data_IF_902991028062
#
_entry.id   IF_902991028062
#
_cell.length_a   1.000
_cell.length_b   1.000
_cell.length_c   1.000
_cell.angle_alpha   90.00
_cell.angle_beta   90.00
_cell.angle_gamma   90.00
#
_symmetry.space_group_name_H-M   'P 1'
#
loop_
_entity.id
_entity.type
_entity.pdbx_description
1 polymer ?
#
# COMPACT_ATOMS: atom_id res chain seq x y z
N UNK A 1 20.93 15.55 35.18
CA UNK A 1 20.56 14.64 34.14
C UNK A 1 19.93 15.14 33.13
N UNK A 2 20.61 15.97 31.87
CA UNK A 2 19.78 16.17 30.86
C UNK A 2 18.83 15.21 30.47
N UNK A 3 17.31 15.60 30.02
CA UNK A 3 16.85 14.66 28.94
C UNK A 3 17.51 13.98 27.59
N UNK A 4 18.00 13.17 27.22
CA UNK A 4 17.79 12.37 25.71
C UNK A 4 17.73 13.32 25.18
N UNK A 5 18.49 13.76 24.07
CA UNK A 5 17.42 14.69 22.65
C UNK A 5 17.19 12.89 21.67
N UNK A 6 15.89 13.51 21.62
CA UNK A 6 15.22 12.82 20.37
C UNK A 6 15.71 13.10 19.20
N UNK A 7 15.96 12.01 18.56
CA UNK A 7 16.56 12.11 17.21
C UNK A 7 15.24 11.72 16.15
N UNK A 8 15.31 11.83 14.55
CA UNK A 8 14.51 11.60 13.75
C UNK A 8 14.94 10.19 13.86
N UNK A 9 13.84 9.18 13.41
CA UNK A 9 13.98 7.72 13.14
C UNK A 9 14.90 7.37 11.99
N UNK A 10 14.89 7.96 11.19
CA UNK A 10 14.87 8.45 9.82
C UNK A 10 16.26 7.62 9.83
N UNK A 11 16.78 6.16 8.81
CA UNK A 11 18.11 6.23 8.88
C UNK A 11 19.19 7.16 8.09
N UNK A 12 20.03 7.85 9.25
CA UNK A 12 21.22 8.53 8.64
C UNK A 12 21.01 9.75 8.85
N UNK A 13 19.66 9.86 9.41
CA UNK A 13 19.15 11.07 9.60
C UNK A 13 19.32 12.24 11.11
N UNK A 14 20.59 13.50 10.79
CA UNK A 14 20.83 13.86 12.24
C UNK A 14 20.01 15.15 12.79
N UNK A 15 18.49 14.84 12.59
CA UNK A 15 17.98 15.71 13.03
C UNK A 15 17.22 15.80 14.93
N UNK A 16 17.49 16.81 15.37
CA UNK A 16 17.20 17.09 16.78
C UNK A 16 15.60 17.83 17.03
N UNK A 17 15.27 18.19 16.04
CA UNK A 17 14.06 19.09 15.90
C UNK A 17 13.01 18.04 15.61
N UNK A 18 11.96 16.95 16.72
CA UNK A 18 11.48 15.88 16.06
C UNK A 18 10.19 15.82 16.70
N UNK A 19 8.86 15.54 16.29
CA UNK A 19 8.24 15.56 16.55
C UNK A 19 7.15 13.34 16.55
N UNK A 20 6.72 13.24 17.62
CA UNK A 20 6.48 11.88 18.07
C UNK A 20 5.24 11.17 16.94
N UNK A 21 5.25 10.67 16.17
CA UNK A 21 4.20 10.08 15.01
C UNK A 21 2.91 9.97 15.99
N UNK A 22 1.86 10.39 16.35
CA UNK A 22 0.92 10.86 16.77
C UNK A 22 -0.03 9.83 16.41
N UNK A 23 -0.13 8.50 16.55
CA UNK A 23 -0.49 7.22 15.36
C UNK A 23 -0.66 6.21 17.14
N UNK A 24 -2.29 6.11 17.15
CA UNK A 24 -2.65 5.09 18.65
C UNK A 24 -3.29 4.51 18.13
N UNK A 25 -3.06 2.70 18.66
CA UNK A 25 -4.26 2.19 18.19
C UNK A 25 -5.30 1.84 18.89
N UNK A 26 -6.38 0.98 18.66
CA UNK A 26 -7.50 0.56 19.77
C UNK A 26 -7.17 -0.02 21.13
N UNK A 27 -5.79 -0.24 21.01
CA UNK A 27 -5.57 -0.51 22.34
C UNK A 27 -4.91 0.56 23.24
N UNK A 28 -4.82 1.89 22.81
CA UNK A 28 -4.28 2.78 23.38
C UNK A 28 -2.68 2.42 23.44
N UNK A 29 -2.24 1.87 22.56
CA UNK A 29 -0.62 1.55 22.10
C UNK A 29 -0.12 2.95 21.50
N UNK A 30 0.95 4.01 21.53
CA UNK A 30 1.41 4.98 20.93
C UNK A 30 2.36 4.32 20.69
N UNK A 31 2.85 5.29 18.89
CA UNK A 31 4.15 4.70 18.32
C UNK A 31 5.35 5.24 19.13
N UNK A 32 6.48 4.42 19.14
CA UNK A 32 7.44 4.69 19.96
C UNK A 32 8.19 5.79 19.36
N UNK A 33 7.99 6.02 17.46
CA UNK A 33 8.82 6.77 16.62
C UNK A 33 8.83 8.23 16.53
N UNK A 34 9.73 8.69 16.27
CA UNK A 34 9.77 10.35 16.26
C UNK A 34 10.44 11.04 14.84
N UNK A 35 9.85 12.02 14.40
CA UNK A 35 10.52 12.40 12.89
C UNK A 35 10.41 14.06 12.92
N UNK A 36 11.56 14.68 12.12
CA UNK A 36 11.64 15.79 11.99
C UNK A 36 10.54 15.94 10.53
N UNK A 37 10.27 17.11 10.59
CA UNK A 37 9.65 18.25 9.54
C UNK A 37 9.81 17.55 8.17
N UNK A 38 10.66 17.22 7.76
CA UNK A 38 11.19 16.41 6.42
C UNK A 38 10.54 15.06 6.44
N UNK A 39 10.64 14.35 7.11
CA UNK A 39 10.12 12.98 7.34
C UNK A 39 9.17 12.29 7.81
N UNK A 40 8.69 13.19 8.78
CA UNK A 40 6.92 13.00 8.54
C UNK A 40 6.14 13.05 8.08
N UNK A 41 4.98 12.90 7.65
CA UNK A 41 3.83 13.58 6.90
C UNK A 41 2.81 14.11 7.96
N UNK A 42 1.96 15.10 7.48
CA UNK A 42 1.14 15.79 8.44
C UNK A 42 0.00 15.54 7.78
N UNK A 43 -1.01 15.00 8.75
CA UNK A 43 -2.56 14.41 8.68
C UNK A 43 -3.11 15.53 9.94
N UNK A 44 -4.41 16.31 9.25
CA UNK A 44 -4.71 17.12 10.13
C UNK A 44 -4.11 18.25 10.94
N UNK A 45 -2.51 18.30 11.11
CA UNK A 45 -2.05 19.11 11.60
C UNK A 45 -1.28 18.30 12.44
N UNK A 46 -1.24 16.86 12.74
CA UNK A 46 -0.61 15.77 13.34
C UNK A 46 0.62 15.15 12.65
N UNK A 47 1.54 14.97 13.43
CA UNK A 47 2.98 14.10 12.84
C UNK A 47 3.00 12.62 12.46
N UNK A 48 2.73 11.94 11.39
CA UNK A 48 2.69 10.49 11.17
C UNK A 48 4.18 10.15 10.63
N UNK A 49 4.53 8.98 11.16
CA UNK A 49 5.35 8.01 10.23
C UNK A 49 4.87 7.63 8.98
N UNK A 50 5.89 7.34 8.42
CA UNK A 50 5.54 6.87 6.70
C UNK A 50 4.27 5.42 6.88
N UNK A 51 4.44 5.06 8.11
CA UNK A 51 3.80 3.47 8.19
C UNK A 51 2.10 4.25 8.54
N UNK A 52 2.15 4.93 9.21
CA UNK A 52 0.94 5.31 10.47
C UNK A 52 0.23 5.99 9.15
N UNK A 53 0.68 6.93 8.48
CA UNK A 53 0.57 7.61 7.21
C UNK A 53 -0.44 7.04 6.42
N UNK A 54 0.21 5.87 6.07
CA UNK A 54 -0.42 5.15 4.94
C UNK A 54 -1.29 4.38 5.31
N UNK A 55 -1.43 3.73 6.84
CA UNK A 55 -2.41 3.40 7.67
C UNK A 55 -3.63 4.57 7.75
N UNK A 56 -3.96 5.49 8.21
CA UNK A 56 -4.46 6.29 8.31
C UNK A 56 -5.19 6.97 7.08
N UNK A 57 -4.88 7.04 5.42
CA UNK A 57 -4.60 7.05 4.33
C UNK A 57 -5.71 6.17 3.79
N UNK A 58 -5.08 4.57 4.64
CA UNK A 58 -5.90 3.64 4.02
C UNK A 58 -7.69 3.77 4.61
N UNK A 59 -7.49 3.65 5.77
CA UNK A 59 -8.90 4.06 6.38
C UNK A 59 -9.75 4.85 5.66
N UNK A 60 -8.63 6.37 5.86
CA UNK A 60 -9.42 7.36 4.77
C UNK A 60 -10.48 7.43 3.79
N UNK A 61 -9.41 6.45 3.05
CA UNK A 61 -9.65 5.58 1.77
C UNK A 61 -10.80 4.66 1.69
N UNK A 62 -10.96 4.11 2.95
CA UNK A 62 -12.22 3.11 2.64
C UNK A 62 -13.63 3.32 2.75
N UNK A 63 -14.34 2.66 2.23
CA UNK A 63 -15.88 2.77 2.47
C UNK A 63 -16.80 2.00 3.42
N UNK A 64 -16.98 1.83 4.29
CA UNK A 64 -17.86 1.09 4.85
C UNK A 64 -17.83 2.55 6.62
N UNK A 65 -18.45 1.26 7.79
CA UNK A 65 -18.51 1.64 9.14
C UNK A 65 -16.82 2.49 9.32
N UNK A 66 -17.01 3.04 10.77
CA UNK A 66 -15.33 3.77 10.81
C UNK A 66 -14.63 1.86 11.48
N UNK A 67 -13.87 2.02 10.56
CA UNK A 67 -12.78 0.81 11.25
C UNK A 67 -12.03 1.43 12.42
N UNK A 68 -11.72 0.19 13.51
CA UNK A 68 -11.11 0.39 14.67
C UNK A 68 -9.62 0.97 14.23
N UNK A 69 -9.14 1.56 14.78
CA UNK A 69 -7.43 1.96 14.76
C UNK A 69 -6.86 1.06 14.78
N UNK A 70 -6.40 -0.09 13.43
CA UNK A 70 -5.38 -1.26 13.42
C UNK A 70 -4.31 -1.24 14.87
N UNK A 71 -3.81 -2.32 14.68
CA UNK A 71 -2.95 -2.60 15.82
C UNK A 71 -1.78 -1.75 15.65
N UNK A 72 -0.81 -1.47 16.26
CA UNK A 72 0.15 -0.59 15.81
C UNK A 72 1.50 -1.12 15.14
N UNK A 73 1.44 -2.33 15.02
CA UNK A 73 3.08 -3.30 14.31
C UNK A 73 1.96 -3.83 13.34
N UNK A 74 0.52 -3.65 13.19
CA UNK A 74 -0.18 -4.31 11.87
C UNK A 74 0.34 -2.82 10.62
N UNK A 75 1.00 -3.96 9.55
CA UNK A 75 1.81 -3.36 8.32
C UNK A 75 0.67 -3.25 7.27
N UNK A 76 -0.52 -4.19 7.31
CA UNK A 76 -1.46 -4.55 6.10
C UNK A 76 -1.60 -2.96 5.62
N UNK A 77 -2.37 -2.32 6.18
CA UNK A 77 -2.77 -1.01 5.84
C UNK A 77 -2.56 0.08 5.05
N UNK A 78 -1.16 0.26 5.65
CA UNK A 78 -0.08 0.76 5.30
C UNK A 78 0.57 0.10 4.19
N UNK A 79 0.72 -1.14 3.59
CA UNK A 79 1.19 -1.46 2.71
C UNK A 79 0.24 -1.35 1.44
N UNK A 80 -0.76 -1.85 1.55
CA UNK A 80 -2.08 -1.83 0.49
C UNK A 80 -1.89 -0.81 -0.05
N UNK A 81 -1.93 0.79 0.82
CA UNK A 81 -2.44 1.94 0.45
C UNK A 81 -0.79 2.49 -0.46
N UNK A 82 0.08 2.09 -0.20
CA UNK A 82 1.31 2.94 -0.63
C UNK A 82 1.13 2.12 -1.93
N UNK A 83 1.84 0.35 -1.96
CA UNK A 83 1.44 -0.10 -3.49
C UNK A 83 0.43 0.25 -4.21
N UNK A 84 -1.08 -0.01 -3.86
CA UNK A 84 -2.33 0.28 -4.84
C UNK A 84 -1.79 1.88 -5.53
N UNK A 85 -1.50 2.75 -4.57
CA UNK A 85 -1.16 3.89 -4.60
C UNK A 85 -0.34 4.06 -6.09
N UNK A 86 1.05 3.68 -5.82
CA UNK A 86 2.36 3.68 -6.47
C UNK A 86 1.29 2.82 -8.49
N UNK A 87 0.47 1.87 -8.01
CA UNK A 87 -0.20 0.75 -9.28
C UNK A 87 -1.21 1.46 -9.56
N UNK A 88 -1.52 2.29 -9.21
CA UNK A 88 -3.40 2.99 -9.64
C UNK A 88 -3.14 3.46 -11.16
N UNK A 89 -2.33 4.23 -11.50
CA UNK A 89 -2.50 4.57 -13.00
C UNK A 89 -2.07 3.47 -14.00
N UNK A 90 -0.88 2.67 -13.66
CA UNK A 90 -0.87 1.29 -14.45
C UNK A 90 -2.17 0.21 -14.59
N UNK A 91 -2.76 0.13 -13.05
CA UNK A 91 -4.41 -0.83 -13.11
C UNK A 91 -5.00 -0.36 -14.63
N UNK A 92 -5.65 1.05 -13.67
CA UNK A 92 -5.82 2.09 -15.16
C UNK A 92 -5.79 1.47 -16.51
N UNK A 93 -4.76 1.86 -16.77
CA UNK A 93 -3.83 1.62 -18.42
C UNK A 93 -4.30 0.48 -18.91
N UNK A 94 -3.94 -0.55 -18.22
CA UNK A 94 -4.28 -1.84 -19.14
C UNK A 94 -5.91 -2.57 -18.69
N UNK A 95 -7.08 -1.88 -17.62
CA UNK A 95 -8.16 -2.14 -17.67
C UNK A 95 -8.65 -1.59 -19.50
N UNK A 96 -8.06 -0.30 -19.14
CA UNK A 96 -8.91 0.44 -20.75
C UNK A 96 -7.95 -0.17 -21.86
N UNK A 97 -7.00 -0.73 -21.87
CA UNK A 97 -6.40 -1.02 -23.26
C UNK A 97 -6.96 -2.59 -23.54
N UNK A 98 -7.81 -3.65 -22.41
CA UNK A 98 -8.19 -4.32 -22.65
C UNK A 98 -9.60 -4.40 -23.30
N UNK A 99 -10.22 -2.93 -23.06
CA UNK A 99 -11.28 -2.44 -23.01
C UNK A 99 -11.97 -2.77 -24.73
N UNK A 100 -12.65 -3.99 -24.95
CA UNK A 100 -13.85 -4.00 -26.35
C UNK A 100 -14.85 -3.43 -26.56
N UNK A 101 -15.24 -2.45 -25.53
CA UNK A 101 -16.55 -2.01 -25.11
C UNK A 101 -15.98 -0.30 -25.99
N UNK A 102 -16.70 0.37 -26.27
CA UNK A 102 -16.58 2.15 -26.52
C UNK A 102 -17.33 2.64 -25.61
N UNK A 103 -18.17 2.25 -24.70
CA UNK A 103 -18.54 2.90 -23.52
C UNK A 103 -18.76 2.19 -21.90
N UNK A 104 -17.33 1.45 -21.95
CA UNK A 104 -17.13 1.14 -20.72
C UNK A 104 -16.29 1.57 -20.12
N UNK A 105 -16.11 1.49 -19.12
CA UNK A 105 -15.51 2.57 -17.24
C UNK A 105 -14.70 1.66 -16.91
N UNK A 106 -13.49 2.70 -16.91
CA UNK A 106 -12.38 2.19 -15.40
C UNK A 106 -12.92 2.08 -14.42
N UNK A 107 -13.51 1.69 -13.44
CA UNK A 107 -13.81 2.01 -11.68
C UNK A 107 -12.34 1.94 -11.10
N UNK A 108 -12.22 2.62 -10.47
CA UNK A 108 -10.99 2.01 -9.03
C UNK A 108 -11.86 2.43 -7.39
N UNK A 109 -11.94 1.23 -7.25
CA UNK A 109 -12.82 1.19 -5.71
C UNK A 109 -12.10 1.80 -5.06
N UNK A 110 -13.03 1.55 -3.21
CA UNK A 110 -11.57 1.86 -2.52
C UNK A 110 -11.35 1.13 -1.77
N UNK A 111 -10.49 1.50 -0.79
CA UNK A 111 -9.39 0.25 0.09
C UNK A 111 -10.76 -0.64 1.38
N UNK A 112 -11.18 -1.65 0.62
CA UNK A 112 -11.98 -2.06 2.24
C UNK A 112 -11.20 -3.35 2.50
N UNK A 113 -11.59 -3.72 3.99
CA UNK A 113 -11.58 -4.41 4.58
C UNK A 113 -12.43 -6.05 4.96
N UNK A 114 -11.89 -6.78 4.29
CA UNK A 114 -12.76 -8.29 4.55
C UNK A 114 -12.35 -9.16 5.04
N UNK A 115 -13.41 -10.42 5.34
CA UNK A 115 -13.06 -11.35 6.22
C UNK A 115 -12.72 -12.31 5.76
N UNK A 116 -11.44 -12.75 6.19
CA UNK A 116 -10.73 -14.03 5.36
C UNK A 116 -11.09 -15.19 6.92
N UNK A 117 -10.72 -16.33 6.61
CA UNK A 117 -10.91 -17.51 7.47
C UNK A 117 -10.39 -17.32 9.23
N UNK A 118 -8.78 -16.67 9.30
CA UNK A 118 -8.15 -16.73 10.43
C UNK A 118 -7.67 -15.21 10.50
N UNK A 119 -8.14 -14.38 9.76
CA UNK A 119 -7.71 -13.08 9.73
C UNK A 119 -8.38 -11.53 8.95
N UNK A 120 -8.09 -11.01 8.92
CA UNK A 120 -8.66 -9.53 7.93
C UNK A 120 -7.72 -9.50 6.95
N UNK A 121 -8.20 -9.15 5.58
CA UNK A 121 -7.48 -8.64 4.50
C UNK A 121 -7.92 -7.50 3.64
N UNK A 122 -7.06 -6.67 3.74
CA UNK A 122 -7.37 -5.21 3.11
C UNK A 122 -7.01 -5.93 1.32
N UNK A 123 -7.60 -5.34 0.88
CA UNK A 123 -8.23 -5.17 -0.45
C UNK A 123 -8.33 -3.80 -1.21
N UNK A 124 -7.64 -3.98 -2.38
CA UNK A 124 -7.76 -2.55 -3.09
C UNK A 124 -8.20 -3.36 -4.64
N UNK A 125 -9.17 -2.89 -5.39
CA UNK A 125 -9.84 -3.15 -6.51
C UNK A 125 -9.78 -2.51 -7.38
N UNK A 126 -9.97 -2.54 -9.06
CA UNK A 126 -9.98 -1.89 -9.88
C UNK A 126 -10.83 -2.70 -10.96
N UNK A 127 -11.70 -2.48 -11.86
CA UNK A 127 -12.68 -2.94 -12.90
C UNK A 127 -13.07 -2.22 -14.03
N UNK A 128 -12.91 -2.78 -15.20
CA UNK A 128 -14.05 -2.30 -16.34
C UNK A 128 -15.42 -2.92 -16.14
N UNK A 129 -15.98 -1.73 -16.18
CA UNK A 129 -17.85 -1.70 -16.26
C UNK A 129 -18.23 -1.74 -17.40
N UNK A 130 -19.02 -2.71 -18.20
CA UNK A 130 -19.61 -2.17 -19.15
C UNK A 130 -20.96 -1.95 -19.21
N UNK A 131 -21.83 -2.18 -20.03
CA UNK A 131 -23.44 -1.86 -19.89
C UNK A 131 -23.98 -2.57 -18.77
N UNK A 132 -24.80 -1.17 -18.56
CA UNK A 132 -26.15 -1.79 -17.50
C UNK A 132 -25.08 -2.22 -16.01
N UNK A 133 -23.55 -2.00 -15.75
CA UNK A 133 -22.86 -1.68 -14.58
C UNK A 133 -22.46 -3.17 -14.68
N UNK A 134 -22.05 -3.99 -15.64
CA UNK A 134 -21.66 -5.27 -15.80
C UNK A 134 -20.03 -4.93 -15.82
N UNK A 135 -19.41 -6.12 -14.43
CA UNK A 135 -18.20 -6.12 -14.28
C UNK A 135 -17.81 -7.14 -15.26
N UNK A 136 -16.83 -6.30 -16.27
CA UNK A 136 -16.41 -7.59 -17.25
C UNK A 136 -14.53 -7.67 -17.24
N UNK A 137 -13.77 -7.10 -15.98
CA UNK A 137 -12.67 -7.55 -15.61
C UNK A 137 -12.48 -6.79 -14.49
N UNK A 138 -11.88 -7.82 -13.45
CA UNK A 138 -11.68 -7.49 -12.34
C UNK A 138 -10.08 -7.79 -12.27
N UNK A 139 -9.70 -6.40 -11.21
CA UNK A 139 -7.95 -6.73 -10.78
C UNK A 139 -8.32 -6.25 -9.31
N UNK A 140 -7.47 -6.74 -8.54
CA UNK A 140 -7.13 -6.49 -7.10
C UNK A 140 -5.64 -7.28 -6.95
N UNK A 141 -5.73 -6.00 -5.41
CA UNK A 141 -4.36 -6.55 -4.57
C UNK A 141 -4.64 -6.61 -3.40
N UNK A 142 -4.11 -7.47 -2.80
CA UNK A 142 -4.72 -8.01 -1.17
C UNK A 142 -3.56 -7.94 -0.68
N UNK A 143 -3.57 -7.23 0.95
CA UNK A 143 -2.48 -8.06 2.02
C UNK A 143 -3.24 -8.41 3.35
N UNK A 144 -3.65 -9.58 3.34
CA UNK A 144 -3.54 -10.11 4.64
C UNK A 144 -2.92 -9.45 6.03
N UNK A 145 -3.75 -9.10 7.16
CA UNK A 145 -3.16 -8.97 8.37
C UNK A 145 -2.01 -9.63 8.79
N UNK A 146 -2.47 -11.22 8.85
CA UNK A 146 -1.41 -12.02 9.18
C UNK A 146 -0.30 -12.56 8.65
N UNK A 147 -0.23 -11.67 7.28
CA UNK A 147 1.20 -11.82 6.61
C UNK A 147 1.52 -10.68 5.65
N UNK A 148 1.27 -9.47 6.84
CA UNK A 148 1.97 -7.92 6.58
C UNK A 148 2.75 -7.97 5.38
N UNK A 149 3.56 -8.99 4.80
CA UNK A 149 5.02 -8.46 4.41
C UNK A 149 4.63 -9.07 3.08
N UNK A 150 3.33 -9.28 2.18
CA UNK A 150 2.97 -9.80 1.16
C UNK A 150 2.26 -9.12 0.48
N UNK A 151 1.72 -9.17 -1.00
CA UNK A 151 1.04 -8.29 -1.47
C UNK A 151 0.76 -9.66 -2.66
N UNK A 152 -0.64 -9.91 -2.58
CA UNK A 152 -1.45 -10.99 -3.64
C UNK A 152 -2.41 -9.82 -4.72
N UNK A 153 -1.75 -10.56 -5.75
CA UNK A 153 -2.23 -10.03 -6.76
C UNK A 153 -3.05 -10.96 -7.73
N UNK A 154 -4.27 -10.46 -8.10
CA UNK A 154 -5.09 -11.33 -8.91
C UNK A 154 -6.13 -10.42 -9.99
N UNK A 155 -6.62 -11.64 -10.55
CA UNK A 155 -7.32 -10.64 -11.87
C UNK A 155 -8.82 -12.17 -12.18
N UNK A 156 -9.87 -10.94 -12.01
CA UNK A 156 -11.00 -12.16 -12.05
C UNK A 156 -10.99 -12.83 -10.99
N UNK A 157 -10.85 -12.85 -9.79
CA UNK A 157 -10.64 -13.21 -8.67
C UNK A 157 -9.97 -14.86 -8.60
N UNK A 158 -8.62 -14.86 -9.45
CA UNK A 158 -7.58 -15.79 -9.68
C UNK A 158 -6.82 -15.04 -9.49
N UNK A 159 -5.64 -15.74 -8.35
CA UNK A 159 -4.78 -15.26 -7.52
C UNK A 159 -3.75 -15.67 -9.07
N UNK A 160 -2.96 -14.25 -9.93
CA UNK A 160 -1.50 -14.74 -10.59
C UNK A 160 -0.37 -14.59 -9.46
N UNK A 161 -0.38 -14.06 -8.64
CA UNK A 161 0.88 -14.20 -7.87
C UNK A 161 0.99 -13.71 -6.33
N UNK A 162 1.63 -14.01 -5.63
CA UNK A 162 2.08 -13.59 -3.97
C UNK A 162 3.64 -13.28 -3.82
N UNK A 163 3.59 -11.59 -3.81
CA UNK A 163 5.19 -11.19 -3.68
C UNK A 163 5.33 -10.47 -2.77
N UNK A 164 6.65 -10.51 -2.39
CA UNK A 164 7.50 -9.73 -1.46
C UNK A 164 7.89 -8.20 -1.61
N UNK A 165 7.23 -7.19 -1.25
CA UNK A 165 8.28 -6.31 -2.15
C UNK A 165 10.00 -6.09 -1.42
N UNK A 166 10.50 -5.30 -2.59
CA UNK A 166 11.95 -5.19 -2.04
C UNK A 166 12.48 -4.88 -0.65
N UNK A 167 11.55 -3.72 -0.75
CA UNK A 167 11.95 -2.97 0.42
C UNK A 167 11.39 -3.67 2.37
N UNK A 168 11.00 -4.82 1.76
CA UNK A 168 10.18 -5.20 2.83
C UNK A 168 11.29 -6.78 2.74
N UNK A 169 11.58 -7.17 2.06
CA UNK A 169 12.93 -8.18 1.82
C UNK A 169 14.41 -7.32 2.24
N UNK A 170 14.60 -6.36 2.07
CA UNK A 170 15.51 -5.73 2.71
C UNK A 170 15.64 -5.41 4.16
N UNK A 171 14.69 -4.80 4.52
CA UNK A 171 13.92 -4.74 5.94
C UNK A 171 14.35 -5.95 6.98
N UNK A 172 13.63 -7.37 6.26
CA UNK A 172 13.75 -8.47 6.99
C UNK A 172 15.42 -8.98 6.91
N UNK A 173 15.55 -8.85 6.17
CA UNK A 173 17.29 -8.80 5.67
C UNK A 173 18.64 -8.42 6.59
N UNK A 174 17.83 -6.99 7.23
CA UNK A 174 18.73 -5.99 7.80
C UNK A 174 19.84 -5.38 6.47
N UNK A 175 19.32 -5.02 5.22
CA UNK A 175 20.28 -4.74 4.57
C UNK A 175 20.13 -3.41 4.84
N UNK A 176 21.11 -2.55 4.13
CA UNK A 176 20.89 -0.86 3.73
C UNK A 176 21.06 -0.93 2.37
N UNK A 177 20.69 -0.27 1.27
CA UNK A 177 20.83 0.00 0.00
C UNK A 177 20.52 1.52 -0.19
N UNK A 178 21.67 1.95 -1.12
CA UNK A 178 21.56 3.32 -1.17
C UNK A 178 20.08 3.75 -1.81
N UNK A 179 20.18 4.75 -1.93
CA UNK A 179 18.45 5.34 -2.16
C UNK A 179 18.23 5.10 -4.09
N UNK A 180 19.43 5.35 -4.81
CA UNK A 180 19.64 4.79 -6.00
C UNK A 180 19.21 3.41 -6.79
N UNK A 181 19.48 2.37 -6.06
CA UNK A 181 18.95 1.36 -5.92
C UNK A 181 18.02 0.90 -5.63
N UNK A 182 17.62 1.50 -4.35
CA UNK A 182 16.12 0.92 -3.73
C UNK A 182 15.32 1.43 -4.65
N UNK A 183 15.44 2.86 -5.48
CA UNK A 183 14.46 3.49 -6.30
C UNK A 183 14.12 2.41 -7.83
N UNK A 184 15.39 1.93 -8.15
CA UNK A 184 16.08 0.95 -8.76
C UNK A 184 15.16 -0.01 -8.49
N UNK A 185 15.15 -0.84 -7.64
CA UNK A 185 14.14 -2.16 -7.19
C UNK A 185 13.13 -1.48 -7.00
N UNK A 186 12.56 -1.19 -6.62
CA UNK A 186 10.78 -0.44 -6.56
C UNK A 186 10.56 -0.12 -7.95
N UNK A 187 11.01 0.60 -8.86
CA UNK A 187 10.70 0.57 -10.22
C UNK A 187 10.36 -0.82 -10.95
N UNK A 188 11.55 -1.82 -10.39
CA UNK A 188 11.51 -3.32 -11.33
C UNK A 188 10.14 -3.98 -10.47
N UNK A 189 9.78 -3.63 -9.58
CA UNK A 189 8.97 -4.44 -8.44
C UNK A 189 7.19 -4.10 -8.84
N UNK A 190 7.10 -3.07 -9.00
CA UNK A 190 5.62 -2.29 -9.86
C UNK A 190 5.81 -2.82 -11.31
N UNK A 191 6.74 -2.61 -12.17
CA UNK A 191 7.13 -3.26 -13.60
C UNK A 191 6.55 -4.64 -13.78
N UNK A 192 7.01 -5.44 -12.47
CA UNK A 192 7.13 -7.11 -12.75
C UNK A 192 5.61 -7.39 -12.50
N UNK A 193 4.97 -6.62 -11.23
CA UNK A 193 3.44 -6.78 -11.77
C UNK A 193 2.65 -6.13 -12.62
N UNK A 194 2.96 -5.11 -13.19
CA UNK A 194 2.43 -4.95 -14.33
C UNK A 194 2.15 -6.02 -15.30
N UNK A 195 3.46 -6.62 -16.04
CA UNK A 195 3.91 -7.55 -16.47
C UNK A 195 3.16 -8.68 -16.88
N UNK A 196 2.99 -9.21 -15.44
CA UNK A 196 2.00 -10.08 -15.00
C UNK A 196 0.43 -9.95 -15.03
N UNK A 197 0.10 -8.84 -14.37
CA UNK A 197 -1.50 -8.68 -15.26
C UNK A 197 -1.48 -8.66 -16.49
N UNK A 198 -0.61 -7.43 -17.30
CA UNK A 198 -0.72 -7.66 -18.81
C UNK A 198 -0.54 -9.05 -19.90
N UNK A 199 0.17 -9.74 -19.11
CA UNK A 199 0.22 -10.79 -19.32
C UNK A 199 -0.82 -11.73 -19.42
N UNK A 200 -1.66 -12.07 -18.04
CA UNK A 200 -2.75 -12.37 -18.28
C UNK A 200 -4.01 -11.68 -18.73
N UNK A 201 -3.64 -10.49 -18.67
CA UNK A 201 -4.94 -10.03 -20.06
C UNK A 201 -4.94 -10.10 -21.28
N UNK A 202 -3.83 -10.84 -21.47
CA UNK A 202 -3.41 -11.54 -23.06
C UNK A 202 -2.80 -9.84 -23.67
N UNK A 203 -2.05 -8.86 -23.19
CA UNK A 203 -1.42 -7.71 -23.41
C UNK A 203 -0.36 -8.09 -23.84
N UNK A 204 0.83 -7.79 -24.84
CA UNK A 204 2.26 -7.68 -25.05
C UNK A 204 2.52 -6.63 -23.79
N UNK A 205 3.80 -7.12 -23.35
CA UNK A 205 4.29 -6.44 -22.03
C UNK A 205 4.90 -5.02 -22.82
N UNK A 206 4.61 -4.37 -21.39
CA UNK A 206 5.18 -2.19 -21.63
C UNK A 206 6.26 -2.40 -21.87
N UNK A 207 7.13 -1.99 -22.76
CA UNK A 207 8.50 -1.55 -23.25
C UNK A 207 9.53 -1.31 -21.86
#
# INVERSE_FOLDING_TARGET
>A
MSPPIAHCTESQCGQTIVQPCSYVDAGGRSCATSWCAVHAWTIGGEAYCRRHAGTKWALAAGEGPALAAPDIDNRAPALIYWVSGDLDAEMRALLSAVSSEADAVVVSGPITLQPAPSTQVWVRSWWLAGRAGTILTSMSLEVDEARSERVVVRVNHQELVTVTPPWIEQRLAGLSVDAEEDAARRRRFYRFIGDVIAAALGLEPSA
#
